data_IF_181609049080
#
_entry.id   IF_181609049080
#
_cell.length_a   1.000
_cell.length_b   1.000
_cell.length_c   1.000
_cell.angle_alpha   90.00
_cell.angle_beta   90.00
_cell.angle_gamma   90.00
#
_symmetry.space_group_name_H-M   'P 1'
#
loop_
_entity.id
_entity.type
_entity.pdbx_description
1 polymer ?
#
# COMPACT_ATOMS: atom_id res chain seq x y z
N UNK A 1 7.81 13.98 12.27
CA UNK A 1 6.64 14.19 12.43
C UNK A 1 6.57 14.89 11.06
N UNK A 2 5.16 13.47 10.39
CA UNK A 2 5.05 14.16 8.74
C UNK A 2 4.16 15.44 8.84
N UNK A 3 4.73 16.44 7.90
CA UNK A 3 4.45 17.89 7.75
C UNK A 3 3.10 17.91 6.42
N UNK A 4 2.61 19.32 6.04
CA UNK A 4 1.71 18.88 4.79
C UNK A 4 2.80 19.14 3.72
N UNK A 5 4.13 19.60 3.62
CA UNK A 5 4.96 19.66 2.17
C UNK A 5 5.38 18.43 2.72
N UNK A 6 5.65 17.10 3.26
CA UNK A 6 5.89 16.00 3.13
C UNK A 6 4.52 15.23 2.17
N UNK A 7 3.67 15.35 2.64
CA UNK A 7 2.26 15.02 1.84
C UNK A 7 2.37 15.88 0.46
N UNK A 8 2.91 16.50 0.32
CA UNK A 8 3.07 17.12 -1.37
C UNK A 8 4.13 16.96 -2.06
N UNK A 9 5.24 16.59 -0.97
CA UNK A 9 6.41 15.95 -1.92
C UNK A 9 6.17 14.54 -2.28
N UNK A 10 5.52 13.87 -1.62
CA UNK A 10 4.72 12.47 -1.96
C UNK A 10 4.08 12.42 -2.84
N UNK A 11 3.11 13.20 -3.15
CA UNK A 11 2.47 13.63 -4.06
C UNK A 11 2.63 13.80 -5.69
N UNK A 12 4.00 14.76 -5.41
CA UNK A 12 4.76 15.04 -6.89
C UNK A 12 5.37 13.40 -7.46
N UNK A 13 5.68 12.86 -6.28
CA UNK A 13 6.45 11.89 -6.98
C UNK A 13 5.24 10.87 -7.53
N UNK A 14 4.26 10.64 -6.90
CA UNK A 14 3.24 9.51 -7.13
C UNK A 14 2.24 10.37 -8.64
N UNK A 15 1.49 11.43 -8.77
CA UNK A 15 0.64 11.72 -9.03
C UNK A 15 0.79 11.04 -10.36
N UNK A 16 1.77 10.76 -10.90
CA UNK A 16 1.68 10.30 -12.74
C UNK A 16 1.00 8.70 -12.53
N UNK A 17 1.34 7.73 -11.74
CA UNK A 17 1.31 6.89 -11.31
C UNK A 17 -0.29 6.22 -10.46
N UNK A 18 -1.34 7.29 -10.06
CA UNK A 18 -2.60 7.21 -9.25
C UNK A 18 -3.50 7.77 -10.03
N UNK A 19 -4.72 7.29 -10.25
CA UNK A 19 -5.63 8.36 -10.25
C UNK A 19 -6.07 9.15 -9.49
N UNK A 20 -6.68 10.09 -10.23
CA UNK A 20 -7.58 11.12 -9.45
C UNK A 20 -8.94 10.80 -9.27
N UNK A 21 -9.50 10.28 -7.87
CA UNK A 21 -10.83 9.70 -7.61
C UNK A 21 -11.26 10.78 -7.52
N UNK A 22 -12.75 10.44 -7.76
CA UNK A 22 -13.59 11.49 -7.24
C UNK A 22 -14.08 11.77 -5.98
N UNK A 23 -14.90 12.58 -5.98
CA UNK A 23 -15.22 13.38 -4.82
C UNK A 23 -16.74 12.72 -4.99
N UNK A 24 -17.95 12.57 -4.15
CA UNK A 24 -19.30 12.18 -4.28
C UNK A 24 -19.74 13.02 -3.01
N UNK A 25 -20.78 13.14 -3.04
CA UNK A 25 -21.96 13.99 -2.26
C UNK A 25 -22.90 13.49 -2.59
N UNK A 26 -23.79 13.44 -1.74
CA UNK A 26 -25.32 12.93 -1.81
C UNK A 26 -26.28 13.12 -0.79
N UNK A 27 -27.47 13.83 -1.44
CA UNK A 27 -28.75 14.67 -0.96
C UNK A 27 -29.62 14.05 0.21
N UNK A 28 -29.46 13.00 0.21
CA UNK A 28 -30.12 11.81 1.00
C UNK A 28 -29.47 12.08 2.26
N UNK A 29 -28.10 11.44 2.25
CA UNK A 29 -27.12 11.32 3.65
C UNK A 29 -27.03 12.92 3.96
N UNK A 30 -26.86 13.77 3.12
CA UNK A 30 -26.70 15.14 3.72
C UNK A 30 -27.77 15.59 4.57
N UNK A 31 -29.01 15.20 4.49
CA UNK A 31 -30.68 15.84 4.96
C UNK A 31 -30.64 14.83 6.24
N UNK A 32 -30.32 13.04 6.03
CA UNK A 32 -30.41 12.28 7.10
C UNK A 32 -28.96 12.77 8.60
N UNK A 33 -28.20 13.51 7.84
CA UNK A 33 -27.43 13.62 8.89
C UNK A 33 -27.20 14.64 9.68
N UNK A 34 -28.01 15.92 8.64
CA UNK A 34 -28.09 17.40 9.03
C UNK A 34 -26.18 17.59 9.07
N UNK A 35 -25.40 17.42 7.86
CA UNK A 35 -24.25 17.24 7.23
C UNK A 35 -24.04 17.40 6.06
N UNK A 36 -23.25 18.24 5.35
CA UNK A 36 -22.30 17.87 4.60
C UNK A 36 -21.25 16.69 3.96
N UNK A 37 -22.02 16.03 3.67
CA UNK A 37 -20.80 14.98 3.39
C UNK A 37 -20.01 14.37 2.26
N UNK A 38 -19.10 14.81 2.48
CA UNK A 38 -18.00 14.20 0.55
C UNK A 38 -17.15 12.79 0.76
N UNK A 39 -17.57 11.64 -0.28
CA UNK A 39 -17.03 10.80 0.27
C UNK A 39 -15.70 10.67 -0.88
N UNK A 40 -14.66 10.63 -0.63
CA UNK A 40 -13.40 10.17 -1.65
C UNK A 40 -13.18 8.72 -2.06
N UNK A 41 -13.70 8.85 -3.67
CA UNK A 41 -13.53 6.88 -3.87
C UNK A 41 -12.59 6.55 -4.05
N UNK A 42 -11.77 5.99 -3.10
CA UNK A 42 -10.44 5.14 -3.40
C UNK A 42 -10.68 3.81 -4.16
N UNK A 43 -11.93 3.25 -4.28
CA UNK A 43 -12.33 2.26 -4.68
C UNK A 43 -11.98 2.43 -6.25
N UNK A 44 -12.30 3.42 -6.89
CA UNK A 44 -11.14 3.61 -7.99
C UNK A 44 -10.50 3.34 -7.94
N UNK A 45 -9.09 3.34 -6.93
CA UNK A 45 -7.98 3.29 -7.49
C UNK A 45 -7.15 2.77 -7.70
N UNK A 46 -6.14 2.25 -8.80
CA UNK A 46 -5.77 0.91 -8.99
C UNK A 46 -5.55 -0.23 -8.46
N UNK A 47 -5.18 -0.40 -7.46
CA UNK A 47 -5.73 -1.77 -6.38
C UNK A 47 -7.22 -1.87 -5.83
N UNK A 48 -8.09 -1.00 -5.82
CA UNK A 48 -9.49 -0.73 -5.41
C UNK A 48 -8.82 -0.05 -3.52
N UNK A 49 -8.19 0.65 -3.25
CA UNK A 49 -7.76 1.34 -2.26
C UNK A 49 -7.03 2.33 -2.28
N UNK A 50 -6.99 3.06 -1.10
CA UNK A 50 -6.05 4.47 -0.93
C UNK A 50 -4.55 3.59 -0.66
N UNK A 51 -4.58 2.14 -0.29
CA UNK A 51 -3.55 1.65 -0.09
C UNK A 51 -1.73 1.96 -1.19
N UNK A 52 -2.11 2.07 -2.09
CA UNK A 52 -1.01 2.19 -3.79
C UNK A 52 -0.33 3.52 -3.23
N UNK A 53 -1.25 4.32 -2.46
CA UNK A 53 -1.23 5.60 -2.56
C UNK A 53 0.69 5.76 -1.62
N UNK A 54 0.48 5.06 -0.29
CA UNK A 54 2.14 4.77 0.79
C UNK A 54 2.58 3.38 -0.32
N UNK A 55 1.87 3.03 -1.04
CA UNK A 55 3.10 2.17 -1.38
C UNK A 55 4.00 2.46 -2.44
N UNK A 56 3.36 2.75 -3.20
CA UNK A 56 4.41 4.16 -4.84
C UNK A 56 5.36 4.85 -3.38
N UNK A 57 4.84 6.17 -2.48
CA UNK A 57 5.40 7.00 -2.01
C UNK A 57 6.61 6.20 -1.34
N UNK A 58 6.39 5.19 -0.72
CA UNK A 58 7.55 4.14 0.15
C UNK A 58 8.39 3.65 -0.96
N UNK A 59 8.10 2.95 -1.99
CA UNK A 59 8.69 2.11 -3.08
C UNK A 59 10.01 3.15 -3.91
N UNK A 60 9.08 4.42 -4.58
CA UNK A 60 9.91 4.98 -5.00
C UNK A 60 11.10 5.99 -4.52
N UNK A 61 10.80 5.72 -3.41
CA UNK A 61 11.89 6.28 -2.56
C UNK A 61 13.00 5.57 -2.24
N UNK A 62 12.61 4.40 -2.01
CA UNK A 62 13.73 3.14 -2.02
C UNK A 62 14.03 2.65 -3.63
N UNK A 63 13.43 3.05 -4.15
CA UNK A 63 13.97 2.78 -5.77
C UNK A 63 15.32 4.12 -6.02
N UNK A 64 15.23 5.37 -5.71
CA UNK A 64 16.13 6.02 -5.61
C UNK A 64 16.90 5.99 -4.91
N UNK A 65 16.84 5.39 -3.95
CA UNK A 65 18.51 4.70 -3.13
C UNK A 65 18.84 3.16 -3.73
N UNK A 66 18.41 3.05 -4.93
CA UNK A 66 19.29 1.86 -5.04
C UNK A 66 18.39 0.51 -4.89
N UNK A 67 17.77 0.36 -4.32
CA UNK A 67 16.85 -0.77 -3.67
C UNK A 67 16.55 -1.71 -4.67
N UNK A 68 16.54 -2.81 -5.21
CA UNK A 68 16.37 -4.03 -5.52
C UNK A 68 14.75 -4.18 -5.43
N UNK A 69 14.75 -4.44 -4.26
CA UNK A 69 13.54 -5.57 -4.22
C UNK A 69 13.04 -5.25 -2.44
N UNK A 70 12.04 -5.95 -2.10
CA UNK A 70 11.38 -5.20 -0.82
C UNK A 70 10.28 -6.28 -0.05
N UNK A 71 10.11 -6.59 1.18
CA UNK A 71 9.49 -7.36 1.80
C UNK A 71 8.32 -7.01 2.68
N UNK A 72 7.21 -7.40 2.57
CA UNK A 72 6.08 -7.04 3.54
C UNK A 72 5.26 -7.96 4.01
N UNK A 73 4.10 -7.64 4.88
CA UNK A 73 3.39 -8.77 5.42
C UNK A 73 1.87 -7.85 5.16
N UNK A 74 1.09 -8.27 4.61
CA UNK A 74 -0.40 -7.98 4.54
C UNK A 74 -1.21 -9.32 4.52
N UNK A 75 -2.49 -9.69 4.73
CA UNK A 75 -3.86 -10.22 4.66
C UNK A 75 -4.62 -9.79 3.08
N UNK A 76 -4.28 -7.90 2.52
CA UNK A 76 -5.31 -7.76 1.79
C UNK A 76 -4.56 -6.33 0.85
N UNK A 77 -5.36 -5.05 1.44
CA UNK A 77 -4.70 -3.61 0.25
C UNK A 77 -3.51 -3.70 0.57
N UNK A 78 -2.82 -3.94 1.52
CA UNK A 78 -1.41 -3.20 1.62
C UNK A 78 -0.36 -4.09 0.96
N UNK A 79 -0.93 -5.56 0.91
CA UNK A 79 -0.29 -6.58 -0.24
C UNK A 79 -0.53 -6.34 -1.50
N UNK A 80 -1.63 -6.01 -2.06
CA UNK A 80 -1.67 -5.71 -3.18
C UNK A 80 -1.28 -4.10 -3.77
N UNK A 81 -1.11 -3.40 -2.66
CA UNK A 81 -0.44 -1.96 -3.44
C UNK A 81 1.28 -1.88 -3.25
N UNK A 82 1.82 -2.70 -2.43
CA UNK A 82 3.11 -2.86 -2.13
C UNK A 82 3.23 -4.11 -3.23
N UNK A 83 2.94 -4.85 -3.99
CA UNK A 83 3.14 -5.91 -4.98
C UNK A 83 2.90 -4.69 -6.58
N UNK A 84 1.77 -4.14 -6.19
CA UNK A 84 1.83 -3.32 -7.35
C UNK A 84 2.58 -2.22 -7.66
N UNK A 85 3.13 -1.32 -6.69
CA UNK A 85 3.91 -0.46 -6.53
C UNK A 85 5.39 -1.45 -7.14
N UNK A 86 5.70 -2.36 -6.34
CA UNK A 86 6.70 -3.25 -7.29
C UNK A 86 7.03 -3.20 -8.57
N UNK A 87 5.72 -3.72 -9.02
CA UNK A 87 5.70 -3.93 -10.23
C UNK A 87 5.81 -2.72 -11.47
N UNK A 88 4.72 -1.78 -10.90
CA UNK A 88 5.38 -0.55 -11.54
C UNK A 88 6.61 0.11 -11.62
N UNK A 89 7.66 -0.26 -10.44
CA UNK A 89 8.99 0.39 -10.33
C UNK A 89 10.10 -0.81 -10.82
N UNK A 90 9.51 -1.67 -11.27
CA UNK A 90 10.23 -2.73 -11.61
C UNK A 90 11.34 -3.25 -10.61
N UNK A 91 10.67 -3.60 -9.49
CA UNK A 91 11.16 -4.12 -8.01
C UNK A 91 11.14 -5.58 -7.92
N UNK A 92 11.71 -6.49 -7.09
CA UNK A 92 11.13 -7.59 -6.48
C UNK A 92 9.96 -7.64 -5.36
N UNK A 93 9.58 -8.00 -5.17
CA UNK A 93 9.05 -7.98 -3.39
C UNK A 93 8.36 -9.59 -3.16
N UNK A 94 8.04 -9.63 -2.06
CA UNK A 94 8.20 -10.99 -1.09
C UNK A 94 6.69 -10.18 -0.26
N UNK A 95 5.87 -11.00 0.16
CA UNK A 95 4.70 -10.47 0.37
C UNK A 95 3.98 -12.21 1.67
N UNK A 96 4.25 -11.65 2.62
CA UNK A 96 3.97 -12.73 3.54
C UNK A 96 2.38 -12.35 3.94
N UNK A 97 1.62 -13.45 3.71
CA UNK A 97 0.52 -13.12 3.74
C UNK A 97 -0.47 -14.99 4.74
N UNK A 98 -1.45 -14.67 5.54
CA UNK A 98 -1.83 -15.79 5.92
C UNK A 98 -2.35 -16.55 4.83
N UNK A 99 -2.31 -18.04 5.03
CA UNK A 99 -3.05 -19.42 4.75
C UNK A 99 -4.34 -18.58 4.39
N UNK A 100 -5.38 -18.27 5.19
CA UNK A 100 -6.57 -18.21 5.33
C UNK A 100 -7.19 -16.74 4.38
N UNK A 101 -6.25 -15.93 3.90
CA UNK A 101 -6.76 -14.79 3.18
C UNK A 101 -7.35 -14.90 1.75
N UNK A 102 -8.39 -14.12 1.71
CA UNK A 102 -9.56 -14.32 0.72
C UNK A 102 -8.26 -14.62 -0.60
N UNK A 103 -8.75 -15.56 -1.30
CA UNK A 103 -8.01 -16.21 -2.64
C UNK A 103 -7.40 -15.46 -3.85
N UNK A 104 -8.38 -14.62 -3.72
CA UNK A 104 -8.82 -13.49 -4.68
C UNK A 104 -7.69 -12.51 -4.74
N UNK A 105 -7.44 -12.23 -3.04
CA UNK A 105 -6.18 -11.13 -3.11
C UNK A 105 -4.84 -12.26 -3.12
N UNK A 106 -5.03 -13.20 -2.45
CA UNK A 106 -3.46 -13.86 -2.91
C UNK A 106 -3.22 -13.79 -4.27
N UNK A 107 -4.22 -14.20 -5.49
CA UNK A 107 -4.08 -14.42 -6.36
C UNK A 107 -3.65 -12.95 -7.32
N UNK A 108 -4.24 -11.66 -6.75
CA UNK A 108 -4.24 -10.54 -7.28
C UNK A 108 -2.70 -9.86 -7.03
N UNK A 109 -2.27 -10.69 -5.80
CA UNK A 109 -0.93 -10.26 -5.17
C UNK A 109 0.32 -11.08 -6.03
N UNK A 110 0.04 -12.00 -6.10
CA UNK A 110 1.01 -13.14 -7.07
C UNK A 110 1.30 -12.46 -8.64
N UNK A 111 -0.16 -11.95 -9.31
CA UNK A 111 -0.73 -11.52 -10.76
C UNK A 111 0.24 -10.23 -10.58
N UNK A 112 0.81 -9.28 -9.83
CA UNK A 112 1.54 -8.21 -9.89
C UNK A 112 2.90 -8.79 -9.77
N UNK A 113 3.58 -10.21 -10.12
CA UNK A 113 4.29 -10.50 -9.88
C UNK A 113 5.25 -11.10 -8.70
N UNK A 114 4.87 -10.37 -7.30
CA UNK A 114 4.94 -10.99 -6.14
C UNK A 114 5.06 -12.33 -5.68
N UNK A 115 6.15 -12.98 -4.96
CA UNK A 115 6.49 -14.14 -4.36
C UNK A 115 5.99 -13.83 -3.18
N UNK A 116 5.10 -14.63 -3.04
CA UNK A 116 3.83 -14.95 -1.90
C UNK A 116 4.26 -16.20 -0.97
N UNK A 117 4.72 -16.03 0.23
CA UNK A 117 5.11 -17.08 1.25
C UNK A 117 3.68 -17.03 2.61
N UNK A 118 3.21 -18.05 2.63
CA UNK A 118 2.00 -18.68 3.59
C UNK A 118 2.41 -18.95 4.48
N UNK A 119 1.94 -18.18 5.73
CA UNK A 119 1.99 -18.80 7.01
C UNK A 119 0.48 -19.23 7.55
N UNK A 120 0.37 -19.73 8.69
CA UNK A 120 -0.71 -20.27 9.78
C UNK A 120 -1.08 -19.57 10.42
N UNK A 121 -1.76 -18.17 10.79
CA UNK A 121 -2.47 -17.48 11.94
C UNK A 121 -2.49 -18.50 13.18
N UNK A 122 -2.00 -17.70 14.17
CA UNK A 122 -1.84 -17.68 15.91
C UNK A 122 -1.03 -18.67 15.75
N UNK A 123 -0.29 -19.56 15.12
CA UNK A 123 0.45 -20.30 15.01
C UNK A 123 2.35 -20.02 14.70
N UNK A 124 2.08 -19.74 13.47
CA UNK A 124 3.31 -18.30 13.16
C UNK A 124 3.30 -16.53 13.00
N UNK A 125 4.60 -16.35 13.38
CA UNK A 125 4.39 -14.72 13.34
C UNK A 125 5.13 -14.12 11.73
N UNK A 126 3.96 -13.05 11.53
CA UNK A 126 4.12 -12.52 9.84
C UNK A 126 5.26 -12.04 10.06
N UNK A 127 5.45 -11.23 11.56
CA UNK A 127 6.62 -10.56 11.23
C UNK A 127 7.95 -10.88 11.45
N UNK A 128 8.28 -11.97 12.70
CA UNK A 128 9.07 -12.55 12.57
C UNK A 128 9.39 -12.97 11.09
N UNK A 129 8.66 -14.15 10.55
CA UNK A 129 8.88 -14.77 9.23
C UNK A 129 9.28 -13.18 7.73
N UNK A 130 8.82 -12.06 8.21
CA UNK A 130 9.60 -10.98 7.42
C UNK A 130 10.30 -10.14 7.36
N UNK A 131 10.49 -10.29 8.46
CA UNK A 131 12.07 -9.79 9.36
C UNK A 131 12.93 -10.68 8.61
N UNK A 132 13.06 -12.09 9.17
CA UNK A 132 13.71 -13.34 8.79
C UNK A 132 14.43 -13.05 7.17
N UNK A 133 13.18 -12.92 6.34
CA UNK A 133 13.46 -13.32 5.18
C UNK A 133 14.09 -11.56 4.15
N UNK A 134 13.70 -10.58 5.08
CA UNK A 134 14.03 -9.05 4.59
C UNK A 134 15.90 -9.38 5.17
N UNK A 135 16.08 -9.81 5.98
CA UNK A 135 17.62 -10.19 6.63
C UNK A 135 18.42 -11.13 5.39
N UNK A 136 17.76 -12.04 5.37
CA UNK A 136 18.40 -13.01 4.16
C UNK A 136 18.78 -12.46 3.13
N UNK A 137 17.59 -11.49 2.69
CA UNK A 137 17.43 -11.42 1.17
C UNK A 137 18.28 -9.97 0.53
N UNK A 138 18.79 -9.27 2.20
CA UNK A 138 18.97 -7.94 2.11
C UNK A 138 18.02 -6.77 1.50
N UNK A 139 16.36 -6.91 1.60
CA UNK A 139 15.33 -6.29 1.12
C UNK A 139 14.53 -5.44 2.66
N UNK A 140 14.41 -4.09 2.39
CA UNK A 140 13.85 -3.74 3.36
C UNK A 140 12.42 -4.06 3.66
N UNK A 141 11.96 -3.73 4.71
CA UNK A 141 10.71 -4.35 5.26
C UNK A 141 10.07 -3.21 5.41
N UNK A 142 9.24 -3.61 4.01
CA UNK A 142 7.73 -1.81 4.08
C UNK A 142 6.67 -2.59 4.71
N UNK A 143 6.29 -2.18 6.09
CA UNK A 143 5.75 -1.81 6.93
C UNK A 143 3.96 -1.08 6.35
N UNK A 144 2.87 -1.70 6.90
CA UNK A 144 1.86 -0.66 6.25
C UNK A 144 0.96 0.38 6.91
N UNK A 145 2.55 0.71 8.26
CA UNK A 145 1.69 2.31 8.78
C UNK A 145 3.19 2.42 9.46
N UNK A 146 3.52 3.37 10.38
CA UNK A 146 4.51 3.68 11.42
C UNK A 146 5.86 4.11 10.50
N UNK A 147 5.38 4.39 9.07
CA UNK A 147 6.60 4.69 7.85
C UNK A 147 6.69 6.09 7.38
N UNK A 148 7.77 7.13 7.21
CA UNK A 148 7.39 8.01 7.03
C UNK A 148 6.53 8.53 5.03
N UNK A 149 7.49 7.50 4.74
CA UNK A 149 6.49 7.49 3.22
C UNK A 149 5.84 6.85 3.29
N UNK A 150 4.94 5.79 3.77
CA UNK A 150 3.34 5.20 3.34
C UNK A 150 2.86 6.26 4.28
N UNK A 151 3.43 7.09 4.93
CA UNK A 151 2.42 8.41 5.94
C UNK A 151 2.03 9.37 5.15
N UNK A 152 3.05 10.31 4.21
CA UNK A 152 3.16 10.85 3.77
C UNK A 152 2.20 10.54 2.44
N UNK A 153 2.57 9.11 2.04
CA UNK A 153 1.91 8.62 0.59
C UNK A 153 -0.03 8.90 0.48
N UNK A 154 -0.09 8.01 1.91
CA UNK A 154 -1.23 8.01 2.44
C UNK A 154 -2.20 9.52 2.80
N UNK A 155 -1.66 10.07 3.03
CA UNK A 155 -2.25 11.39 3.17
C UNK A 155 -2.26 12.40 1.87
N UNK A 156 -1.86 12.18 0.72
CA UNK A 156 -1.79 12.76 -0.69
C UNK A 156 -3.15 12.09 -0.80
N UNK A 157 -4.42 11.49 -0.54
CA UNK A 157 -5.78 11.65 -0.18
C UNK A 157 -6.39 12.69 0.26
N UNK A 158 -5.74 13.39 0.98
CA UNK A 158 -6.37 14.51 1.78
C UNK A 158 -6.07 15.99 0.49
N UNK A 159 -5.19 15.59 -0.42
CA UNK A 159 -5.32 16.83 -1.49
C UNK A 159 -6.06 17.45 -2.19
#
# INVERSE_FOLDING_TARGET
>A
MITIEDIKSAYNRINSFIVETKIYSSEKLNNNYAANIFLKNEVEQLTGSFKIRGALSALSALKEEGVEGVVAFSSGNHAQGVSKAAQIFDMKSIIVMPKDAPSNKIKKTKSNGAEVILYTRHIESREKIAEKISEERGYPLVKPFDNENIIAGQGTFGL
#
